data_IF_663253767812
#
_entry.id   IF_663253767812
#
_cell.length_a   1.000
_cell.length_b   1.000
_cell.length_c   1.000
_cell.angle_alpha   90.00
_cell.angle_beta   90.00
_cell.angle_gamma   90.00
#
_symmetry.space_group_name_H-M   'P 1'
#
loop_
_entity.id
_entity.type
_entity.pdbx_description
1 polymer ?
#
# COMPACT_ATOMS: atom_id res chain seq x y z
N UNK A 1 -9.02 -16.44 25.48
CA UNK A 1 -9.00 -15.89 24.73
C UNK A 1 -7.99 -15.59 23.76
N UNK A 2 -8.20 -15.25 22.24
CA UNK A 2 -6.98 -15.36 21.26
C UNK A 2 -6.10 -14.17 21.84
N UNK A 3 -4.66 -14.44 21.96
CA UNK A 3 -3.96 -13.18 22.04
C UNK A 3 -2.72 -13.08 21.25
N UNK A 4 -3.02 -11.42 20.85
CA UNK A 4 -1.96 -11.66 19.66
C UNK A 4 -0.74 -10.66 20.46
N UNK A 5 0.27 -11.49 19.83
CA UNK A 5 1.58 -10.42 20.75
C UNK A 5 2.38 -10.17 19.14
N UNK A 6 2.69 -8.86 19.50
CA UNK A 6 3.22 -7.89 18.45
C UNK A 6 4.94 -7.07 18.97
N UNK A 7 5.41 -7.72 18.14
CA UNK A 7 6.79 -7.36 18.16
C UNK A 7 7.30 -5.80 16.99
N UNK A 8 7.49 -4.74 17.71
CA UNK A 8 7.92 -3.54 17.19
C UNK A 8 9.60 -3.32 17.64
N UNK A 9 10.20 -2.44 16.45
CA UNK A 9 11.65 -1.92 16.52
C UNK A 9 11.45 -0.66 17.33
N UNK A 10 12.58 -0.20 18.28
CA UNK A 10 13.08 0.94 18.14
C UNK A 10 12.45 1.67 17.18
N UNK A 11 11.91 3.17 17.29
CA UNK A 11 11.72 4.44 15.96
C UNK A 11 12.75 5.25 16.48
N UNK A 12 12.90 6.19 15.24
CA UNK A 12 13.84 7.44 15.32
C UNK A 12 13.17 8.05 16.45
N UNK A 13 13.52 10.00 16.73
CA UNK A 13 13.14 10.34 17.80
C UNK A 13 12.00 11.03 17.47
N UNK A 14 10.61 11.14 17.41
CA UNK A 14 9.70 11.48 16.56
C UNK A 14 9.68 13.24 16.57
N UNK A 15 9.64 14.22 15.54
CA UNK A 15 9.46 15.23 15.53
C UNK A 15 8.32 15.81 16.47
N UNK A 16 7.48 15.33 16.83
CA UNK A 16 6.10 15.88 17.21
C UNK A 16 6.58 15.32 18.69
N UNK A 17 6.43 14.21 19.09
CA UNK A 17 6.64 13.34 20.07
C UNK A 17 7.46 13.22 20.74
N UNK A 18 8.97 13.61 20.65
CA UNK A 18 10.38 13.14 21.09
C UNK A 18 10.51 12.18 21.53
N UNK A 19 10.95 11.69 22.57
CA UNK A 19 11.29 10.27 22.91
C UNK A 19 10.09 9.31 23.54
N UNK A 20 8.74 9.96 23.35
CA UNK A 20 8.04 9.36 23.24
C UNK A 20 7.84 7.84 22.31
N UNK A 21 7.09 6.70 22.43
CA UNK A 21 6.87 5.88 22.40
C UNK A 21 5.82 6.38 20.59
N UNK A 22 5.67 6.04 19.79
CA UNK A 22 4.97 6.15 18.96
C UNK A 22 4.58 5.51 18.06
N UNK A 23 3.77 5.00 17.06
CA UNK A 23 3.17 4.09 15.50
C UNK A 23 3.28 5.38 14.66
N UNK A 24 4.19 4.88 13.03
CA UNK A 24 4.12 5.98 12.13
C UNK A 24 2.89 5.31 11.09
N UNK A 25 2.20 5.78 11.46
CA UNK A 25 0.80 6.04 10.78
C UNK A 25 1.07 6.69 9.18
N UNK A 26 1.80 6.63 7.88
CA UNK A 26 2.34 6.97 6.98
C UNK A 26 1.87 6.12 5.82
N UNK A 27 1.19 6.74 4.82
CA UNK A 27 1.03 6.06 3.72
C UNK A 27 1.66 6.34 2.30
N UNK A 28 2.13 5.75 1.31
CA UNK A 28 2.58 4.05 1.70
C UNK A 28 3.69 3.97 2.64
N UNK A 29 3.24 3.02 3.92
CA UNK A 29 4.60 2.71 4.87
C UNK A 29 5.40 1.75 3.74
N UNK A 30 6.18 1.92 4.57
CA UNK A 30 7.56 0.50 4.39
C UNK A 30 7.21 -0.92 5.46
N UNK A 31 6.93 -0.59 7.04
CA UNK A 31 6.79 -0.92 7.61
C UNK A 31 8.02 -1.68 7.91
N UNK A 32 8.95 -0.79 8.00
CA UNK A 32 10.60 -0.94 8.48
C UNK A 32 10.57 -1.10 9.83
N UNK A 33 9.62 -0.75 10.68
CA UNK A 33 9.43 -0.63 12.45
C UNK A 33 8.66 -1.89 12.97
N UNK A 34 7.95 -2.65 11.86
CA UNK A 34 6.65 -3.32 12.53
C UNK A 34 5.26 -2.92 12.02
N UNK A 35 4.65 -4.13 12.42
CA UNK A 35 4.69 -4.65 12.84
C UNK A 35 4.94 -6.10 12.79
N UNK A 36 5.83 -6.84 13.95
CA UNK A 36 5.78 -8.17 13.38
C UNK A 36 5.31 -9.43 14.70
N UNK A 37 5.68 -10.67 13.62
CA UNK A 37 4.29 -11.57 14.21
C UNK A 37 5.14 -12.67 14.81
N UNK A 38 5.76 -13.33 15.87
CA UNK A 38 6.41 -14.28 15.66
C UNK A 38 5.80 -15.58 15.75
N UNK A 39 4.50 -15.76 15.65
CA UNK A 39 3.80 -17.28 15.17
C UNK A 39 3.35 -16.97 13.46
N UNK A 40 3.90 -16.29 12.94
CA UNK A 40 3.81 -16.42 11.20
C UNK A 40 5.06 -15.46 10.74
N UNK A 41 6.50 -15.17 11.02
CA UNK A 41 7.28 -15.00 10.62
C UNK A 41 8.27 -14.87 11.94
N UNK A 42 9.65 -15.11 11.42
CA UNK A 42 10.81 -15.01 11.98
C UNK A 42 10.87 -13.08 12.78
N UNK A 43 10.94 -12.94 13.94
CA UNK A 43 10.84 -11.60 14.78
C UNK A 43 12.58 -10.95 14.62
N UNK A 44 12.71 -9.71 13.87
CA UNK A 44 13.91 -9.26 13.53
C UNK A 44 14.81 -9.22 14.76
N UNK A 45 15.83 -9.07 15.52
CA UNK A 45 16.75 -9.57 16.68
C UNK A 45 16.64 -8.15 17.19
N UNK A 46 16.85 -6.58 16.92
CA UNK A 46 16.53 -5.54 17.00
C UNK A 46 14.60 -5.57 17.28
N UNK A 47 13.77 -6.01 17.21
CA UNK A 47 12.64 -5.71 17.24
C UNK A 47 12.27 -6.11 18.78
N UNK A 48 12.71 -5.23 19.88
CA UNK A 48 12.33 -5.06 21.57
C UNK A 48 11.73 -5.16 21.64
N UNK A 49 10.18 -4.16 21.21
CA UNK A 49 8.95 -3.76 22.06
C UNK A 49 8.65 -4.81 22.13
N UNK A 50 7.55 -5.18 22.82
CA UNK A 50 6.51 -5.82 22.85
C UNK A 50 5.17 -6.10 23.52
N UNK A 51 4.43 -6.00 22.49
CA UNK A 51 2.79 -5.19 23.00
C UNK A 51 2.14 -6.89 22.52
N UNK A 52 1.17 -7.02 23.55
CA UNK A 52 -0.04 -8.09 23.42
C UNK A 52 -1.33 -7.34 23.63
N UNK A 53 -2.00 -7.99 22.14
CA UNK A 53 -3.48 -7.76 22.86
C UNK A 53 -4.38 -8.89 22.75
N UNK A 54 -5.47 -8.51 23.08
CA UNK A 54 -6.83 -9.63 23.38
C UNK A 54 -7.47 -8.93 22.11
N UNK A 55 -7.32 -9.69 20.80
CA UNK A 55 -8.55 -9.43 19.94
C UNK A 55 -9.06 -10.54 18.97
N UNK A 56 -9.56 -11.38 19.38
CA UNK A 56 -10.30 -12.69 18.61
C UNK A 56 -10.18 -12.27 17.36
N UNK A 57 -10.85 -11.54 16.59
CA UNK A 57 -10.82 -10.87 15.28
C UNK A 57 -9.37 -10.49 15.17
N UNK A 58 -8.48 -9.78 15.04
CA UNK A 58 -7.10 -9.67 15.13
C UNK A 58 -6.47 -11.12 14.88
N UNK A 59 -6.62 -12.09 15.80
CA UNK A 59 -5.51 -13.02 15.75
C UNK A 59 -6.44 -13.88 14.54
N UNK A 60 -8.04 -13.87 14.23
CA UNK A 60 -8.05 -14.87 13.25
C UNK A 60 -8.09 -14.20 11.84
N UNK A 61 -7.77 -12.84 11.64
CA UNK A 61 -7.21 -12.35 10.14
C UNK A 61 -6.32 -11.98 10.31
N UNK A 62 -5.19 -11.94 10.92
CA UNK A 62 -3.51 -11.80 11.13
C UNK A 62 -3.46 -13.87 10.58
N UNK A 63 -3.94 -14.52 10.59
CA UNK A 63 -3.80 -16.09 10.44
C UNK A 63 -4.93 -16.23 9.57
N UNK A 64 -5.71 -15.47 8.91
CA UNK A 64 -5.99 -15.39 7.37
C UNK A 64 -5.27 -15.15 6.40
N UNK A 65 -4.42 -13.64 6.83
CA UNK A 65 -3.82 -13.11 6.43
C UNK A 65 -2.48 -13.92 5.87
N UNK A 66 -1.76 -15.08 7.06
CA UNK A 66 -0.44 -15.35 6.96
C UNK A 66 -0.58 -16.59 5.97
N UNK A 67 -1.34 -17.76 6.35
CA UNK A 67 -1.91 -18.82 6.16
C UNK A 67 -2.68 -19.03 4.55
N UNK A 68 -3.47 -18.04 4.31
CA UNK A 68 -4.41 -17.74 3.25
C UNK A 68 -4.38 -16.94 1.81
N UNK A 69 -4.46 -15.48 2.69
CA UNK A 69 -4.43 -14.36 1.56
C UNK A 69 -2.97 -14.26 0.75
N UNK A 70 -2.15 -14.34 1.61
CA UNK A 70 -0.63 -14.13 1.44
C UNK A 70 0.15 -15.02 0.35
N UNK A 71 0.10 -16.38 1.09
CA UNK A 71 0.54 -17.11 -0.19
C UNK A 71 -0.91 -17.51 -1.70
N UNK A 72 -1.78 -17.09 -1.18
CA UNK A 72 -2.51 -16.69 -2.57
C UNK A 72 -2.34 -15.70 -3.07
N UNK A 73 -1.90 -14.46 -3.11
CA UNK A 73 -1.44 -13.73 -4.12
C UNK A 73 0.06 -13.50 -4.31
N UNK A 74 0.87 -13.84 -3.76
CA UNK A 74 2.53 -14.44 -3.50
C UNK A 74 2.99 -15.50 -4.91
N UNK A 75 1.82 -16.31 -5.30
CA UNK A 75 1.78 -17.40 -6.14
C UNK A 75 2.36 -16.58 -7.85
N UNK A 76 3.21 -17.49 -8.41
CA UNK A 76 3.65 -16.82 -9.63
C UNK A 76 2.63 -16.45 -10.49
N UNK A 77 2.66 -15.41 -11.27
CA UNK A 77 2.29 -14.88 -12.55
C UNK A 77 2.47 -15.64 -13.51
N UNK A 78 1.28 -16.21 -14.02
CA UNK A 78 1.61 -17.13 -15.48
C UNK A 78 2.22 -16.26 -16.65
N UNK A 79 2.86 -16.30 -17.67
CA UNK A 79 3.46 -16.02 -18.56
C UNK A 79 1.78 -16.21 -19.35
N UNK A 80 1.47 -15.19 -20.19
CA UNK A 80 0.69 -15.46 -20.96
C UNK A 80 1.06 -16.12 -22.64
N UNK A 81 2.56 -15.63 -22.84
CA UNK A 81 3.06 -15.97 -24.08
C UNK A 81 3.02 -17.13 -23.95
N UNK A 82 3.36 -17.84 -22.70
CA UNK A 82 4.05 -19.60 -23.04
C UNK A 82 2.79 -20.55 -22.70
N UNK A 83 1.75 -19.57 -23.07
CA UNK A 83 0.19 -20.26 -22.98
C UNK A 83 -0.32 -20.30 -24.51
N UNK A 84 -1.19 -21.65 -24.80
CA UNK A 84 -2.47 -21.00 -25.73
C UNK A 84 -3.40 -19.96 -25.44
N UNK A 85 -3.60 -19.45 -26.91
CA UNK A 85 -4.55 -18.37 -26.50
C UNK A 85 -6.34 -18.99 -25.95
N UNK A 86 -6.25 -19.78 -26.56
CA UNK A 86 -7.61 -20.68 -25.46
C UNK A 86 -7.37 -20.46 -24.08
N UNK A 87 -6.74 -20.74 -23.43
CA UNK A 87 -6.39 -20.40 -22.10
C UNK A 87 -6.43 -18.98 -21.12
N UNK A 88 -6.26 -18.47 -22.65
CA UNK A 88 -6.28 -16.57 -22.15
C UNK A 88 -7.50 -16.07 -21.21
N UNK A 89 -8.46 -17.01 -21.49
CA UNK A 89 -9.94 -16.24 -20.26
C UNK A 89 -9.77 -17.10 -18.92
N UNK A 90 -9.09 -18.36 -19.07
CA UNK A 90 -8.86 -18.91 -17.72
C UNK A 90 -7.83 -18.01 -17.13
N UNK A 91 -6.63 -17.67 -17.50
CA UNK A 91 -5.90 -16.63 -16.75
C UNK A 91 -6.32 -15.13 -16.40
N UNK A 92 -7.12 -14.44 -17.03
CA UNK A 92 -8.51 -13.70 -16.63
C UNK A 92 -8.83 -14.29 -15.46
N UNK A 93 -9.83 -14.92 -15.38
CA UNK A 93 -10.41 -15.27 -14.45
C UNK A 93 -9.18 -15.94 -13.30
N UNK A 94 -8.25 -16.31 -13.10
CA UNK A 94 -7.37 -16.55 -12.53
C UNK A 94 -7.02 -15.01 -11.09
N UNK A 95 -7.09 -14.10 -12.65
CA UNK A 95 -6.12 -12.94 -11.81
C UNK A 95 -7.67 -12.03 -11.12
N UNK A 96 -8.85 -12.19 -11.96
CA UNK A 96 -10.18 -11.79 -11.22
C UNK A 96 -10.57 -12.57 -10.06
N UNK A 97 -10.28 -13.62 -9.63
CA UNK A 97 -10.21 -14.77 -8.28
C UNK A 97 -9.25 -14.28 -7.59
N UNK A 98 -7.87 -13.85 -7.57
CA UNK A 98 -7.02 -13.49 -7.05
C UNK A 98 -7.49 -12.44 -6.61
N UNK A 99 -7.82 -10.89 -7.13
CA UNK A 99 -7.95 -9.73 -6.71
C UNK A 99 -9.97 -9.52 -5.92
N UNK A 100 -10.54 -10.70 -6.19
CA UNK A 100 -11.80 -11.13 -5.37
C UNK A 100 -11.37 -11.29 -3.99
N UNK A 101 -10.39 -12.39 -3.52
CA UNK A 101 -9.80 -12.81 -2.26
C UNK A 101 -9.46 -11.59 -1.85
N UNK A 102 -8.12 -10.43 -2.45
CA UNK A 102 -7.09 -9.57 -1.89
C UNK A 102 -8.66 -8.52 -1.47
N UNK A 103 -9.74 -8.21 -2.24
CA UNK A 103 -10.88 -7.32 -2.45
C UNK A 103 -12.12 -7.56 -1.07
N UNK A 104 -12.40 -9.01 -0.53
CA UNK A 104 -12.86 -9.38 0.49
C UNK A 104 -12.11 -9.46 1.59
N UNK A 105 -10.61 -9.28 1.60
CA UNK A 105 -9.93 -9.25 3.04
C UNK A 105 -9.53 -7.79 3.27
N UNK A 106 -9.57 -7.10 2.35
CA UNK A 106 -9.18 -5.58 2.17
C UNK A 106 -10.32 -4.91 3.34
N UNK A 107 -11.96 -5.35 2.61
CA UNK A 107 -13.58 -4.93 3.02
C UNK A 107 -13.46 -5.56 4.44
N UNK A 108 -12.72 -6.23 5.11
CA UNK A 108 -12.75 -6.89 6.16
C UNK A 108 -12.06 -5.82 7.43
N UNK A 109 -10.55 -5.70 6.63
CA UNK A 109 -9.85 -4.57 7.45
C UNK A 109 -10.59 -3.09 7.33
N UNK A 110 -10.97 -2.67 6.19
CA UNK A 110 -11.81 -1.46 6.24
C UNK A 110 -12.68 -1.18 7.51
N UNK A 111 -13.26 -2.35 7.37
CA UNK A 111 -14.81 -2.67 8.66
C UNK A 111 -14.22 -2.37 9.98
N UNK A 112 -12.98 -2.95 9.99
CA UNK A 112 -12.46 -2.86 11.10
C UNK A 112 -11.76 -1.72 11.93
N UNK A 113 -11.31 -1.54 10.87
CA UNK A 113 -10.55 0.19 10.98
C UNK A 113 -11.33 1.27 11.11
N UNK A 114 -12.87 1.50 10.20
CA UNK A 114 -13.42 2.34 10.87
C UNK A 114 -14.51 2.18 12.12
N UNK A 115 -14.60 1.21 12.48
CA UNK A 115 -15.06 0.13 13.59
C UNK A 115 -14.67 0.90 14.62
N UNK A 116 -12.68 0.45 15.23
CA UNK A 116 -11.97 1.24 15.82
C UNK A 116 -12.02 2.91 16.23
N UNK A 117 -11.98 3.67 14.65
CA UNK A 117 -11.81 5.17 14.67
C UNK A 117 -12.98 5.54 15.26
N UNK A 118 -14.05 5.60 14.56
CA UNK A 118 -14.93 5.90 15.53
C UNK A 118 -15.96 5.73 16.70
N UNK A 119 -15.24 4.17 17.16
CA UNK A 119 -16.18 3.51 18.16
C UNK A 119 -17.91 3.55 17.58
N UNK A 120 -18.54 3.76 18.66
CA UNK A 120 -19.65 3.95 18.48
C UNK A 120 -20.81 4.88 17.29
N UNK A 121 -20.08 5.94 17.15
CA UNK A 121 -20.29 6.60 15.80
C UNK A 121 -19.89 5.92 14.44
N UNK A 122 -19.49 4.57 14.63
CA UNK A 122 -18.80 4.60 12.89
C UNK A 122 -20.16 3.73 12.03
N UNK A 123 -20.03 4.90 11.07
CA UNK A 123 -21.28 4.96 9.67
C UNK A 123 -21.62 3.02 9.46
N UNK A 124 -22.39 3.00 9.06
CA UNK A 124 -22.77 1.87 8.36
C UNK A 124 -22.20 1.42 6.97
N UNK A 125 -21.25 0.04 7.28
CA UNK A 125 -20.36 -0.17 6.26
C UNK A 125 -21.04 0.22 4.68
N UNK A 126 -20.67 0.34 3.53
CA UNK A 126 -21.23 0.73 2.27
C UNK A 126 -21.09 -0.78 1.99
N UNK A 127 -21.92 -1.29 0.80
CA UNK A 127 -22.38 -2.51 0.32
C UNK A 127 -21.03 -2.56 -0.62
N UNK A 128 -20.59 -3.79 -1.10
CA UNK A 128 -19.62 -4.27 -1.64
C UNK A 128 -19.88 -3.30 -2.94
N UNK A 129 -20.76 -3.37 -3.68
CA UNK A 129 -21.15 -2.57 -5.33
C UNK A 129 -20.45 -0.92 -4.88
N UNK A 130 -20.58 -0.41 -3.70
CA UNK A 130 -20.78 1.34 -3.12
C UNK A 130 -19.06 1.62 -2.64
N UNK A 131 -18.24 0.23 -2.86
CA UNK A 131 -16.82 0.05 -1.83
C UNK A 131 -16.40 0.67 -3.32
N UNK A 132 -15.61 2.23 -2.97
CA UNK A 132 -15.02 3.23 -3.74
C UNK A 132 -14.94 4.45 -3.17
N UNK A 133 -13.84 5.33 -3.14
CA UNK A 133 -13.57 6.14 -2.55
C UNK A 133 -14.71 7.13 -3.15
N UNK A 134 -15.02 7.03 -4.76
CA UNK A 134 -16.11 7.80 -5.47
C UNK A 134 -17.26 7.97 -5.14
N UNK A 135 -17.67 6.47 -4.59
CA UNK A 135 -19.21 6.15 -4.75
C UNK A 135 -19.69 5.93 -2.47
N UNK A 136 -18.36 6.30 -1.78
CA UNK A 136 -18.71 6.10 -0.59
C UNK A 136 -17.58 7.23 0.00
N UNK A 137 -16.95 8.63 -0.13
CA UNK A 137 -16.04 9.39 -0.11
C UNK A 137 -16.27 9.25 1.45
N UNK A 138 -17.45 9.81 2.23
CA UNK A 138 -16.97 9.59 3.69
C UNK A 138 -16.35 8.57 4.43
N UNK A 139 -16.81 7.05 4.41
CA UNK A 139 -16.34 6.12 4.83
C UNK A 139 -14.28 6.28 4.05
N UNK A 140 -14.20 6.11 3.00
CA UNK A 140 -12.93 6.54 2.51
C UNK A 140 -11.92 7.57 3.18
N UNK A 141 -13.01 8.89 3.52
CA UNK A 141 -12.06 9.73 4.21
C UNK A 141 -11.74 9.45 5.51
N UNK A 142 -12.25 8.27 6.32
CA UNK A 142 -11.94 7.88 7.55
C UNK A 142 -10.92 7.02 7.30
N UNK A 143 -11.16 5.98 6.35
CA UNK A 143 -9.87 5.00 6.13
C UNK A 143 -8.52 5.68 5.87
N UNK A 144 -8.52 6.77 4.91
CA UNK A 144 -7.34 7.48 4.34
C UNK A 144 -6.72 8.53 5.89
N UNK A 145 -7.74 9.25 6.45
CA UNK A 145 -7.22 9.82 7.57
C UNK A 145 -6.73 8.84 8.28
N UNK A 146 -7.21 7.65 8.55
CA UNK A 146 -6.39 6.49 9.70
C UNK A 146 -4.66 6.44 9.28
N UNK A 147 -5.06 6.16 8.04
CA UNK A 147 -4.05 5.58 7.21
C UNK A 147 -2.55 6.28 7.52
N UNK A 148 -2.65 7.90 7.45
CA UNK A 148 -1.84 8.59 7.06
C UNK A 148 -2.50 9.90 8.10
N UNK A 149 -2.08 9.01 9.58
CA UNK A 149 -1.93 10.50 10.52
C UNK A 149 -0.67 10.59 10.75
N UNK A 150 -0.01 10.18 10.42
CA UNK A 150 1.69 10.33 10.51
C UNK A 150 2.07 9.68 12.39
N UNK A 151 3.08 10.42 12.88
CA UNK A 151 3.36 9.69 14.19
C UNK A 151 2.06 10.00 15.08
N UNK A 152 1.85 8.20 15.81
CA UNK A 152 0.45 9.09 16.86
C UNK A 152 1.13 8.10 18.15
N UNK A 153 1.33 8.76 19.12
CA UNK A 153 1.94 8.71 20.51
C UNK A 153 1.30 7.28 20.86
N UNK A 154 1.99 6.42 21.64
CA UNK A 154 1.66 5.40 22.25
C UNK A 154 1.45 5.64 24.21
N UNK A 155 -0.01 6.25 24.14
CA UNK A 155 -0.19 6.54 25.43
C UNK A 155 -0.45 4.93 26.59
N UNK A 156 0.29 5.25 27.87
CA UNK A 156 -0.11 3.62 28.28
C UNK A 156 -1.70 3.52 28.99
N UNK A 157 -2.48 4.58 28.73
CA UNK A 157 -4.08 4.12 29.07
C UNK A 157 -4.73 2.85 27.92
N UNK A 158 -5.91 3.13 28.34
CA UNK A 158 -7.04 2.10 27.18
C UNK A 158 -7.05 2.51 25.89
N UNK A 159 -6.41 4.18 25.63
CA UNK A 159 -6.03 4.40 23.95
C UNK A 159 -5.01 3.57 23.21
N UNK A 160 -4.11 3.25 24.46
CA UNK A 160 -3.04 2.37 23.94
C UNK A 160 -3.74 1.12 22.64
N UNK A 161 -4.13 -0.13 23.29
CA UNK A 161 -4.43 -1.26 22.50
C UNK A 161 -5.83 -0.48 21.54
N UNK A 162 -5.96 0.32 21.55
CA UNK A 162 -7.20 0.65 20.07
C UNK A 162 -6.28 1.37 19.32
N UNK A 163 -4.81 1.54 19.75
CA UNK A 163 -4.10 2.55 18.46
C UNK A 163 -2.94 1.39 18.14
N UNK A 164 -2.31 0.98 18.64
CA UNK A 164 -2.20 -0.55 18.19
C UNK A 164 -2.89 -1.70 17.31
N UNK A 165 -4.16 -2.08 17.62
CA UNK A 165 -5.14 -2.36 17.05
C UNK A 165 -4.95 -1.66 15.25
N UNK A 166 -5.34 -0.58 15.54
CA UNK A 166 -5.65 0.30 14.79
C UNK A 166 -4.32 -0.32 13.11
N UNK A 167 -3.22 0.51 14.02
CA UNK A 167 -1.97 -0.04 13.18
C UNK A 167 -2.15 -1.36 12.38
N UNK A 168 -1.99 -2.42 13.51
CA UNK A 168 -2.16 -3.35 12.60
C UNK A 168 -3.14 -3.64 11.62
N UNK A 169 -4.52 -3.37 11.64
CA UNK A 169 -5.65 -3.63 10.71
C UNK A 169 -4.72 -2.35 9.27
N UNK A 170 -4.22 -1.67 9.51
CA UNK A 170 -3.76 -0.81 8.48
C UNK A 170 -2.38 -1.46 7.45
N UNK A 171 -2.03 -1.73 8.95
CA UNK A 171 -0.77 -2.75 8.13
C UNK A 171 -1.10 -3.96 6.93
N UNK A 172 -2.47 -4.84 7.31
CA UNK A 172 -2.65 -6.17 6.81
C UNK A 172 -3.76 -5.51 5.51
N UNK A 173 -4.33 -4.55 5.65
CA UNK A 173 -4.73 -3.59 4.30
C UNK A 173 -3.43 -3.24 3.68
N UNK A 174 -2.01 -2.71 4.00
CA UNK A 174 -1.59 -2.23 2.87
C UNK A 174 -0.54 -3.43 2.69
N UNK A 175 -0.43 -4.57 3.45
CA UNK A 175 0.30 -5.73 3.05
C UNK A 175 -0.83 -6.27 1.70
N UNK A 176 -2.07 -6.29 1.63
CA UNK A 176 -2.79 -7.25 0.79
C UNK A 176 -2.64 -6.32 -0.32
N UNK A 177 -3.03 -4.78 -0.36
CA UNK A 177 -2.59 -3.80 -1.65
C UNK A 177 -1.61 -4.26 -2.08
N UNK A 178 -0.47 -4.17 -1.54
CA UNK A 178 0.74 -4.62 -2.22
C UNK A 178 1.20 -5.82 -2.38
N UNK A 179 0.78 -7.12 -2.24
CA UNK A 179 0.49 -8.38 -3.16
C UNK A 179 -0.20 -8.24 -3.95
N UNK A 180 -1.42 -7.83 -4.25
CA UNK A 180 -2.65 -7.30 -4.98
C UNK A 180 -1.93 -6.42 -6.24
N UNK A 181 -1.19 -5.59 -6.31
CA UNK A 181 -0.56 -4.63 -7.66
C UNK A 181 -0.14 -5.62 -8.68
N UNK A 182 0.50 -6.38 -8.53
CA UNK A 182 0.54 -6.95 -9.39
C UNK A 182 -0.25 -8.13 -10.37
N UNK A 183 -1.22 -8.78 -9.83
CA UNK A 183 -2.73 -9.03 -10.68
C UNK A 183 -3.35 -7.89 -11.05
N UNK A 184 -3.43 -6.94 -10.26
CA UNK A 184 -4.21 -5.92 -10.73
C UNK A 184 -3.60 -4.77 -12.35
N UNK A 185 -2.40 -5.48 -12.54
CA UNK A 185 -1.55 -4.92 -14.02
C UNK A 185 -1.93 -6.29 -14.52
N UNK A 186 -1.67 -7.83 -14.11
CA UNK A 186 -2.30 -8.44 -14.72
C UNK A 186 -3.36 -9.21 -15.65
N UNK A 187 -4.33 -8.54 -14.88
CA UNK A 187 -6.02 -8.87 -15.03
C UNK A 187 -6.44 -7.71 -16.27
N UNK A 188 -5.74 -6.41 -16.29
CA UNK A 188 -6.01 -5.12 -16.85
C UNK A 188 -4.97 -5.94 -18.85
N UNK A 189 -3.52 -6.22 -18.12
CA UNK A 189 -3.38 -6.59 -19.78
C UNK A 189 -3.93 -7.79 -20.34
N UNK A 190 -4.33 -8.88 -19.13
CA UNK A 190 -5.42 -10.00 -20.18
C UNK A 190 -6.76 -9.82 -20.96
N UNK A 191 -7.34 -8.39 -20.12
CA UNK A 191 -8.48 -7.55 -20.61
C UNK A 191 -8.35 -7.37 -22.06
N UNK A 192 -6.63 -6.44 -22.04
CA UNK A 192 -6.98 -5.77 -23.60
C UNK A 192 -5.80 -6.96 -24.21
N UNK A 193 -6.07 -7.74 -24.03
CA UNK A 193 -5.29 -9.25 -25.08
C UNK A 193 -6.74 -9.71 -25.39
N UNK A 194 -7.68 -10.19 -24.82
CA UNK A 194 -9.26 -10.71 -25.26
C UNK A 194 -9.28 -9.92 -25.69
N UNK A 195 -9.72 -8.53 -25.67
CA UNK A 195 -10.54 -7.83 -26.26
C UNK A 195 -10.37 -7.07 -27.53
N UNK A 196 -8.73 -6.89 -26.91
CA UNK A 196 -8.11 -6.07 -28.55
C UNK A 196 -7.77 -7.15 -29.70
N UNK A 197 -8.77 -7.74 -30.35
CA UNK A 197 -8.47 -8.30 -31.96
C UNK A 197 -9.04 -7.36 -32.73
N UNK A 198 -7.76 -6.61 -33.37
CA UNK A 198 -7.67 -6.82 -34.67
C UNK A 198 -6.19 -7.59 -34.60
N UNK A 199 -5.58 -8.16 -35.90
CA UNK A 199 -4.21 -8.65 -36.00
C UNK A 199 -3.82 -7.12 -37.00
N UNK A 200 -2.85 -6.47 -36.12
CA UNK A 200 -1.82 -6.20 -36.53
C UNK A 200 -0.57 -6.34 -35.51
N UNK A 201 0.72 -7.00 -36.11
CA UNK A 201 2.00 -6.97 -35.31
C UNK A 201 1.95 -6.61 -34.41
N UNK A 202 2.45 -8.01 -33.50
CA UNK A 202 3.06 -7.32 -32.29
C UNK A 202 4.67 -6.86 -32.70
N UNK A 203 4.55 -5.86 -33.30
CA UNK A 203 5.73 -5.25 -33.67
C UNK A 203 6.75 -5.06 -32.46
N UNK A 204 7.66 -5.81 -31.93
CA UNK A 204 8.73 -5.70 -31.03
C UNK A 204 8.92 -4.84 -30.07
N UNK A 205 8.65 -3.87 -30.02
CA UNK A 205 9.23 -2.30 -29.63
C UNK A 205 8.15 -1.34 -28.29
N UNK A 206 6.79 -1.84 -27.98
CA UNK A 206 6.52 -1.80 -26.61
C UNK A 206 6.86 -2.36 -25.35
N UNK A 207 7.65 -1.81 -25.02
CA UNK A 207 8.26 -2.36 -23.68
C UNK A 207 7.14 -2.55 -22.28
N UNK A 208 6.09 -3.03 -22.59
CA UNK A 208 4.78 -3.35 -21.56
C UNK A 208 5.09 -5.04 -20.64
N UNK A 209 5.89 -4.85 -19.53
CA UNK A 209 5.63 -5.66 -18.37
C UNK A 209 6.12 -7.08 -18.38
N UNK A 210 6.54 -7.40 -19.78
CA UNK A 210 7.36 -8.95 -19.68
C UNK A 210 8.54 -8.77 -19.29
N UNK A 211 8.99 -7.39 -19.46
CA UNK A 211 10.51 -7.34 -19.42
C UNK A 211 10.47 -6.78 -17.57
N UNK A 212 9.57 -6.75 -16.78
CA UNK A 212 9.14 -6.37 -15.43
C UNK A 212 9.38 -7.95 -14.72
N UNK A 213 9.05 -8.68 -15.21
CA UNK A 213 8.52 -9.98 -14.79
C UNK A 213 10.07 -10.44 -14.42
N UNK A 214 11.20 -10.38 -15.07
CA UNK A 214 12.60 -10.67 -15.09
C UNK A 214 13.21 -9.65 -13.63
N UNK A 215 12.52 -8.82 -13.05
CA UNK A 215 12.79 -7.87 -12.05
C UNK A 215 12.51 -8.56 -10.51
N UNK A 216 12.33 -9.31 -10.51
CA UNK A 216 11.22 -10.32 -9.66
C UNK A 216 12.78 -10.44 -8.02
N UNK A 217 14.08 -10.04 -8.75
CA UNK A 217 14.94 -10.35 -7.73
C UNK A 217 15.74 -8.91 -6.77
N UNK A 218 14.79 -7.85 -6.72
CA UNK A 218 14.94 -6.41 -5.77
C UNK A 218 13.74 -6.74 -5.25
N UNK A 219 13.04 -7.02 -4.61
CA UNK A 219 12.55 -6.56 -3.28
C UNK A 219 12.33 -7.37 -1.64
N UNK A 220 12.31 -8.69 -1.89
CA UNK A 220 12.22 -9.41 -1.01
C UNK A 220 13.71 -10.14 -0.30
N UNK A 221 14.63 -9.15 -0.54
CA UNK A 221 16.16 -9.59 -0.01
C UNK A 221 16.47 -8.87 1.16
N UNK A 222 15.22 -7.98 1.59
CA UNK A 222 15.81 -7.06 2.65
C UNK A 222 15.39 -7.49 4.06
N UNK A 223 14.48 -8.81 4.00
CA UNK A 223 13.98 -9.38 4.76
C UNK A 223 14.57 -10.95 5.54
N UNK A 224 15.28 -11.29 4.52
CA UNK A 224 15.88 -12.63 4.59
C UNK A 224 16.85 -12.47 3.85
N UNK A 225 18.51 -12.19 4.78
CA UNK A 225 19.78 -12.69 4.79
C UNK A 225 20.13 -12.24 5.95
N UNK A 226 20.54 -13.18 6.88
CA UNK A 226 21.37 -13.20 8.14
C UNK A 226 22.36 -15.07 7.96
N UNK A 227 23.24 -14.75 7.03
CA UNK A 227 24.31 -15.89 7.11
C UNK A 227 25.25 -15.25 7.82
N UNK A 228 25.87 -16.15 8.58
CA UNK A 228 27.17 -16.16 9.23
C UNK A 228 27.71 -16.13 8.84
N UNK A 229 29.25 -15.45 8.61
CA UNK A 229 30.67 -15.84 8.54
C UNK A 229 31.64 -14.98 9.49
N UNK A 230 32.47 -15.80 10.33
CA UNK A 230 33.46 -15.19 11.28
C UNK A 230 34.67 -13.76 10.37
N UNK A 231 34.58 -12.81 11.59
CA UNK A 231 35.85 -12.47 11.90
C UNK A 231 36.83 -12.07 11.12
N UNK A 232 37.44 -10.73 10.92
CA UNK A 232 38.37 -10.16 11.98
C UNK A 232 39.04 -8.49 11.66
N UNK A 233 39.42 -8.16 12.52
CA UNK A 233 40.12 -6.87 13.14
C UNK A 233 40.34 -5.42 12.33
N UNK A 234 39.08 -4.24 12.29
CA UNK A 234 39.57 -3.14 12.84
C UNK A 234 40.14 -2.15 12.06
N UNK A 235 39.93 -0.91 11.82
CA UNK A 235 39.45 0.50 11.41
C UNK A 235 40.94 1.63 11.18
N UNK A 236 40.82 2.93 10.93
CA UNK A 236 39.84 3.61 9.71
C UNK A 236 40.21 4.49 9.03
N UNK A 237 40.05 5.19 8.10
CA UNK A 237 40.22 6.80 8.29
C UNK A 237 39.55 7.45 7.04
N UNK A 238 38.81 8.41 6.98
CA UNK A 238 38.60 9.51 6.20
C UNK A 238 38.01 9.62 4.73
N UNK A 239 36.66 10.66 4.51
CA UNK A 239 36.29 11.35 3.65
C UNK A 239 37.21 12.59 3.55
N UNK A 240 37.15 13.44 2.36
CA UNK A 240 36.64 14.77 2.38
C UNK A 240 35.54 15.25 1.43
N UNK A 241 34.69 16.45 1.68
CA UNK A 241 34.09 17.08 1.14
C UNK A 241 34.56 17.82 -0.37
N UNK A 242 33.50 18.70 -1.01
CA UNK A 242 33.65 19.67 -1.59
C UNK A 242 33.21 19.85 -3.45
N UNK A 243 32.22 20.62 -3.88
CA UNK A 243 31.54 21.88 -3.30
C UNK A 243 30.97 22.54 -4.54
N UNK A 244 29.82 22.98 -3.88
CA UNK A 244 28.71 24.14 -5.02
C UNK A 244 29.25 24.93 -6.51
N UNK A 245 28.30 24.59 -7.49
CA UNK A 245 28.33 25.75 -8.44
C UNK A 245 27.16 25.71 -8.59
N UNK A 246 26.02 26.83 -8.47
CA UNK A 246 25.03 27.49 -9.37
C UNK A 246 25.05 28.23 -10.84
N UNK A 247 24.00 27.98 -11.36
CA UNK A 247 23.23 28.95 -11.96
C UNK A 247 22.67 28.91 -13.64
N UNK A 248 21.22 29.41 -14.07
CA UNK A 248 20.85 29.76 -14.98
C UNK A 248 20.86 29.97 -16.12
N UNK A 249 19.92 29.25 -17.13
CA UNK A 249 18.36 30.18 -16.98
C UNK A 249 17.59 29.26 -18.23
N UNK A 250 16.03 29.62 -18.41
CA UNK A 250 15.15 29.96 -19.45
C UNK A 250 15.16 29.08 -20.46
N UNK A 251 14.19 29.27 -20.80
CA UNK A 251 13.29 29.32 -21.66
C UNK A 251 12.32 28.84 -21.86
N UNK A 252 10.61 28.93 -22.27
CA UNK A 252 9.30 28.73 -22.60
C UNK A 252 9.16 28.70 -24.66
N UNK A 253 8.44 27.58 -24.64
CA UNK A 253 7.52 27.97 -25.79
C UNK A 253 6.98 26.58 -26.09
N UNK A 254 5.62 26.44 -25.60
CA UNK A 254 4.33 27.01 -26.56
C UNK A 254 4.17 26.04 -27.76
N UNK A 255 2.63 24.76 -27.42
CA UNK A 255 1.76 24.80 -28.56
C UNK A 255 0.84 23.71 -28.50
N UNK A 256 -0.30 24.39 -28.66
CA UNK A 256 -1.64 23.46 -28.62
C UNK A 256 -2.08 21.92 -29.34
N UNK A 257 -2.80 21.37 -28.55
CA UNK A 257 -3.59 21.03 -29.58
C UNK A 257 -5.21 20.35 -28.96
N UNK A 258 -6.45 20.51 -29.78
CA UNK A 258 -7.79 20.65 -29.14
C UNK A 258 -8.46 19.05 -29.11
N UNK A 259 -9.48 18.85 -28.23
CA UNK A 259 -10.90 18.95 -28.05
C UNK A 259 -11.39 17.52 -28.77
N UNK A 260 -12.12 16.62 -28.22
CA UNK A 260 -13.13 15.49 -27.94
C UNK A 260 -12.51 14.53 -27.26
N UNK A 261 -13.13 13.12 -26.67
CA UNK A 261 -14.14 13.00 -25.85
C UNK A 261 -14.48 12.10 -26.41
N UNK A 262 -14.74 10.72 -25.41
CA UNK A 262 -15.34 9.71 -24.99
C UNK A 262 -14.83 9.14 -23.70
N UNK A 263 -16.01 8.99 -22.55
CA UNK A 263 -16.32 8.34 -21.24
C UNK A 263 -15.60 6.63 -20.99
N UNK A 264 -14.66 6.90 -20.26
CA UNK A 264 -13.75 5.70 -19.47
C UNK A 264 -14.54 5.91 -18.37
N UNK A 265 -15.14 5.13 -18.14
CA UNK A 265 -15.90 4.38 -16.37
C UNK A 265 -14.65 3.32 -16.70
N UNK A 266 -13.89 3.46 -15.68
CA UNK A 266 -13.00 2.73 -14.78
C UNK A 266 -11.29 3.31 -14.39
N UNK A 267 -11.23 4.83 -14.93
CA UNK A 267 -10.04 5.44 -14.23
C UNK A 267 -9.71 5.35 -12.57
N UNK A 268 -10.71 5.11 -11.67
CA UNK A 268 -10.58 5.40 -10.73
C UNK A 268 -9.66 4.43 -9.70
N UNK A 269 -9.04 3.12 -10.02
CA UNK A 269 -8.20 2.16 -9.62
C UNK A 269 -6.88 2.86 -9.50
N UNK A 270 -6.42 3.81 -10.61
CA UNK A 270 -5.09 4.29 -10.94
C UNK A 270 -4.99 5.34 -10.48
N UNK A 271 -5.53 6.65 -10.08
CA UNK A 271 -5.36 7.39 -9.58
C UNK A 271 -4.82 8.19 -8.29
N UNK A 272 -4.68 6.96 -7.56
CA UNK A 272 -4.19 6.96 -6.22
C UNK A 272 -3.11 6.90 -5.84
N UNK A 273 -2.44 8.18 -6.80
CA UNK A 273 -0.89 8.03 -6.48
C UNK A 273 -0.88 9.72 -7.29
N UNK A 274 -1.95 10.90 -6.51
CA UNK A 274 -1.65 12.30 -6.93
C UNK A 274 -1.35 12.44 -5.25
N UNK A 275 -0.88 13.23 -4.94
CA UNK A 275 -0.93 13.81 -3.48
C UNK A 275 -1.40 15.34 -3.83
N UNK A 276 -2.66 15.70 -3.32
CA UNK A 276 -3.60 16.71 -3.30
C UNK A 276 -2.84 18.06 -3.37
N UNK A 277 -2.97 18.34 -4.88
CA UNK A 277 -2.46 19.77 -5.26
C UNK A 277 -3.69 20.35 -4.75
N UNK A 278 -3.51 21.21 -3.39
CA UNK A 278 -4.89 22.39 -2.93
C UNK A 278 -4.28 23.67 -4.04
N UNK A 279 -5.78 23.89 -4.84
CA UNK A 279 -5.59 25.25 -5.30
C UNK A 279 -6.36 26.50 -4.39
N UNK A 280 -6.02 27.43 -4.03
CA UNK A 280 -6.45 28.30 -3.54
C UNK A 280 -7.15 28.91 -4.03
N UNK A 281 -8.96 29.11 -3.99
CA UNK A 281 -9.54 29.76 -4.50
C UNK A 281 -9.86 31.15 -4.17
N UNK A 282 -9.17 32.15 -4.73
CA UNK A 282 -8.89 33.46 -3.88
C UNK A 282 -10.49 34.06 -4.17
N UNK A 283 -11.06 34.12 -3.18
CA UNK A 283 -12.36 34.97 -3.29
C UNK A 283 -11.95 36.37 -3.25
N UNK A 284 -12.29 37.09 -4.87
CA UNK A 284 -12.26 38.68 -5.08
C UNK A 284 -13.87 39.07 -4.22
N UNK A 285 -13.66 39.80 -3.60
CA UNK A 285 -14.61 40.66 -2.85
C UNK A 285 -15.05 41.55 -3.94
N UNK A 286 -16.17 41.16 -4.85
CA UNK A 286 -16.44 42.81 -5.52
C UNK A 286 -17.96 43.42 -4.45
N UNK A 287 -17.79 44.52 -4.10
CA UNK A 287 -18.80 45.50 -3.28
C UNK A 287 -19.55 46.12 -4.90
N UNK A 288 -20.39 46.51 -4.86
CA UNK A 288 -21.36 47.93 -4.91
C UNK A 288 -22.38 47.78 -5.01
N UNK A 289 -23.20 48.56 -4.25
CA UNK A 289 -24.45 49.17 -3.96
C UNK A 289 -25.85 49.13 -4.68
N UNK A 290 -27.08 48.30 -3.97
CA UNK A 290 -27.76 49.61 -4.14
C UNK A 290 -28.70 48.79 -3.05
#
# INVERSE_FOLDING_TARGET
MASVQIHLKPRPISPVHGHSKYLPFHWPSDFEYGPFFAEHATVPPDATEVYTLQSPALSASLSALFNTVIPGLDAEVPDPNRLCRSAWPALLQLAVTKLSLAFEFRTECENHIVRLFEGDRAPVPPPPSMRAPSLSPEWYAIIFSTGDRGDVELRGDESQDIELELFVWVYMQQAVDNYTHIWGCYRREMYQLIHMIAPVHLRTENSGLFNFLSRKAYALASIFTTETSADDSCPPLLSPSSSNGSSATDATDSSDSSHAGCLDEDANSSSLYRPFRRRNLAIVSESVDL
#
